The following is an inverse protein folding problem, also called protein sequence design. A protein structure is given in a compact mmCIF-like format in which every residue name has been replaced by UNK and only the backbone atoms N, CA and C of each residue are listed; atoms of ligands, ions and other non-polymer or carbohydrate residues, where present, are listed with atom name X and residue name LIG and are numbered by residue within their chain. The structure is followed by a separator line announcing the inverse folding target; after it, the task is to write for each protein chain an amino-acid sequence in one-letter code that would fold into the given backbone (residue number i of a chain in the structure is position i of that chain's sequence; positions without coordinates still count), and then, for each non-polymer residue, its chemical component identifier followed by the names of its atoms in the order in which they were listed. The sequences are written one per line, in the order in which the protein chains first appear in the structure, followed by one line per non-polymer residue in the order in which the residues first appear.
data_IF_041486862699
#
_entry.id   IF_041486862699
#
_cell.length_a   1.000
_cell.length_b   1.000
_cell.length_c   1.000
_cell.angle_alpha   90.00
_cell.angle_beta   90.00
_cell.angle_gamma   90.00
#
_symmetry.space_group_name_H-M   'P 1'
#
loop_
_entity.id
_entity.type
_entity.pdbx_description
1 polymer ?
#
# COMPACT_ATOMS: atom_id res chain seq x y z
N UNK A 1 -27.41 -25.64 9.66
CA UNK A 1 -26.18 -24.69 9.74
C UNK A 1 -24.97 -25.02 8.66
N UNK A 2 -24.89 -25.40 7.47
CA UNK A 2 -23.47 -25.63 6.39
C UNK A 2 -23.42 -24.44 6.06
N UNK A 3 -23.62 -23.55 5.73
CA UNK A 3 -23.04 -22.23 5.33
C UNK A 3 -21.99 -21.59 6.17
N UNK A 4 -21.80 -22.29 7.49
CA UNK A 4 -20.18 -21.83 8.24
C UNK A 4 -19.42 -22.70 8.40
N UNK A 5 -19.93 -23.49 7.68
CA UNK A 5 -18.47 -24.65 7.37
C UNK A 5 -17.33 -24.62 6.15
N UNK A 6 -17.97 -23.75 5.24
CA UNK A 6 -16.85 -24.19 4.06
C UNK A 6 -16.16 -22.40 3.98
N UNK A 7 -16.37 -21.39 4.38
CA UNK A 7 -15.96 -20.21 4.67
C UNK A 7 -14.53 -19.63 5.37
N UNK A 8 -13.49 -19.70 4.97
CA UNK A 8 -12.02 -19.47 6.07
C UNK A 8 -12.40 -17.95 6.80
N UNK A 9 -12.22 -18.14 8.05
CA UNK A 9 -12.55 -17.03 9.32
C UNK A 9 -12.25 -15.56 8.97
N UNK A 10 -11.64 -15.49 8.08
CA UNK A 10 -10.62 -14.09 7.56
C UNK A 10 -11.05 -13.73 6.16
N UNK A 11 -11.91 -14.44 5.00
CA UNK A 11 -12.39 -14.36 3.68
C UNK A 11 -13.15 -13.41 3.42
N UNK A 12 -11.44 -12.30 2.54
CA UNK A 12 -12.45 -11.02 1.90
C UNK A 12 -13.96 -11.31 0.94
N UNK A 13 -14.44 -10.23 0.97
CA UNK A 13 -16.02 -10.67 0.28
C UNK A 13 -16.33 -10.98 -0.88
N UNK A 14 -15.33 -11.33 -1.81
CA UNK A 14 -15.58 -12.19 -2.71
C UNK A 14 -15.07 -13.35 -2.78
N UNK A 15 -14.48 -14.35 -1.26
CA UNK A 15 -14.48 -15.38 -1.00
C UNK A 15 -15.72 -16.33 -0.67
N UNK A 16 -16.25 -14.61 0.32
CA UNK A 16 -17.64 -15.15 0.64
C UNK A 16 -18.67 -15.33 -0.18
N UNK A 17 -18.82 -14.61 -1.48
CA UNK A 17 -20.04 -14.75 -2.22
C UNK A 17 -19.65 -16.60 -2.94
N UNK A 18 -18.64 -16.72 -3.39
CA UNK A 18 -18.12 -18.28 -3.60
C UNK A 18 -18.39 -18.82 -3.01
N UNK A 19 -18.04 -19.00 -1.34
CA UNK A 19 -18.44 -20.13 -0.40
C UNK A 19 -19.57 -20.18 -0.31
N UNK A 20 -20.68 -19.32 -0.54
CA UNK A 20 -21.91 -19.75 -0.64
C UNK A 20 -22.43 -20.10 -2.05
N UNK A 21 -21.85 -20.30 -2.87
CA UNK A 21 -22.77 -20.38 -4.09
C UNK A 21 -22.08 -22.11 -3.75
N UNK A 22 -20.72 -22.37 -3.58
CA UNK A 22 -20.48 -23.75 -3.05
C UNK A 22 -21.09 -24.42 -2.52
N UNK A 23 -22.05 -23.46 -0.78
CA UNK A 23 -22.62 -24.28 0.00
C UNK A 23 -23.90 -24.73 -0.74
N UNK A 24 -24.49 -23.65 -1.78
CA UNK A 24 -25.51 -24.07 -2.18
C UNK A 24 -26.11 -25.37 -3.21
N UNK A 25 -24.80 -25.30 -3.54
CA UNK A 25 -24.43 -26.66 -4.68
C UNK A 25 -24.27 -27.99 -3.44
N UNK A 26 -23.68 -27.99 -2.31
CA UNK A 26 -23.72 -29.02 -1.23
C UNK A 26 -24.94 -29.51 -0.81
N UNK A 27 -25.56 -28.45 -0.27
CA UNK A 27 -26.99 -28.88 0.19
C UNK A 27 -27.95 -29.06 -0.99
N UNK A 28 -27.88 -28.56 -2.55
CA UNK A 28 -28.76 -29.48 -2.91
C UNK A 28 -28.12 -30.94 -3.42
N UNK A 29 -27.04 -30.80 -3.84
CA UNK A 29 -26.36 -32.32 -4.15
C UNK A 29 -27.15 -33.33 -2.89
N UNK A 30 -26.74 -32.80 -1.83
CA UNK A 30 -27.28 -33.63 -0.35
C UNK A 30 -28.91 -34.34 -0.65
N UNK A 31 -29.44 -33.18 -0.85
CA UNK A 31 -31.10 -33.08 -1.13
C UNK A 31 -31.63 -34.36 -2.54
N UNK A 32 -30.89 -33.99 -3.52
CA UNK A 32 -30.67 -34.98 -4.85
C UNK A 32 -30.50 -36.53 -4.42
N UNK A 33 -29.30 -36.86 -3.38
CA UNK A 33 -28.99 -38.16 -3.05
C UNK A 33 -29.96 -38.32 -2.12
N UNK A 34 -30.39 -37.84 -1.16
CA UNK A 34 -31.77 -38.23 -0.32
C UNK A 34 -33.43 -38.47 -0.98
N UNK A 35 -32.99 -38.11 -2.16
CA UNK A 35 -34.31 -38.00 -3.18
C UNK A 35 -33.52 -39.60 -4.01
N UNK A 36 -32.61 -40.02 -4.32
CA UNK A 36 -32.12 -41.52 -4.71
C UNK A 36 -31.76 -40.60 -6.62
N UNK A 37 -31.08 -39.35 -6.77
CA UNK A 37 -31.27 -38.54 -7.98
C UNK A 37 -29.87 -38.93 -8.69
N UNK A 38 -29.09 -39.19 -7.71
CA UNK A 38 -27.08 -38.84 -7.81
C UNK A 38 -26.52 -40.38 -7.22
N UNK A 39 -27.40 -40.78 -6.76
CA UNK A 39 -26.51 -42.51 -6.58
C UNK A 39 -24.98 -42.18 -5.36
N UNK A 40 -24.91 -41.14 -5.01
CA UNK A 40 -23.75 -40.77 -4.37
C UNK A 40 -24.30 -41.26 -2.79
N UNK A 41 -23.02 -41.59 -1.99
CA UNK A 41 -22.84 -41.44 -0.67
C UNK A 41 -23.56 -40.49 0.39
N UNK A 42 -24.45 -40.56 1.66
CA UNK A 42 -24.77 -39.52 2.35
C UNK A 42 -23.34 -38.74 2.93
N UNK A 43 -23.33 -37.23 2.32
CA UNK A 43 -22.06 -36.29 3.15
C UNK A 43 -21.36 -36.12 1.67
N UNK A 44 -21.35 -36.91 0.25
CA UNK A 44 -20.38 -37.36 -0.93
C UNK A 44 -20.81 -35.66 -1.80
N UNK A 45 -21.66 -34.82 -1.47
CA UNK A 45 -22.26 -34.16 -2.31
C UNK A 45 -21.31 -33.05 -1.76
N UNK A 46 -21.17 -32.78 -0.33
CA UNK A 46 -20.43 -31.74 0.39
C UNK A 46 -19.35 -31.98 0.15
N UNK A 47 -19.12 -32.78 0.55
CA UNK A 47 -17.11 -33.21 0.23
C UNK A 47 -16.47 -32.85 -0.88
N UNK A 48 -17.01 -33.17 -1.99
CA UNK A 48 -16.60 -32.79 -3.42
C UNK A 48 -17.22 -31.22 -3.95
N UNK A 49 -18.36 -30.65 -2.99
CA UNK A 49 -18.27 -29.24 -3.09
C UNK A 49 -17.01 -28.69 -2.25
N UNK A 50 -16.85 -28.96 -1.43
CA UNK A 50 -15.90 -28.85 -0.53
C UNK A 50 -14.26 -28.43 -0.85
N UNK A 51 -14.34 -30.21 -2.21
CA UNK A 51 -13.01 -30.72 -2.84
C UNK A 51 -12.64 -29.09 -3.73
N UNK A 52 -13.79 -29.21 -4.75
CA UNK A 52 -13.65 -27.94 -5.82
C UNK A 52 -13.39 -26.62 -5.33
N UNK A 53 -14.07 -25.90 -3.98
CA UNK A 53 -13.97 -24.86 -3.57
C UNK A 53 -12.40 -24.58 -3.20
N UNK A 54 -11.69 -25.76 -2.18
CA UNK A 54 -10.61 -25.63 -1.51
C UNK A 54 -9.62 -25.53 -3.10
N UNK A 55 -9.67 -26.31 -4.28
CA UNK A 55 -9.04 -26.67 -5.34
C UNK A 55 -9.19 -24.87 -6.19
N UNK A 56 -10.51 -24.37 -6.46
CA UNK A 56 -10.30 -23.14 -6.49
C UNK A 56 -9.98 -22.04 -5.53
N UNK A 57 -9.68 -22.21 -4.36
CA UNK A 57 -9.31 -21.73 -3.06
C UNK A 57 -7.65 -21.63 -3.48
N UNK A 58 -7.14 -22.72 -3.76
CA UNK A 58 -5.53 -22.94 -4.20
C UNK A 58 -5.46 -22.19 -5.49
N UNK A 59 -6.33 -22.61 -6.30
CA UNK A 59 -5.94 -21.08 -7.71
C UNK A 59 -5.72 -20.45 -7.41
N UNK A 60 -6.44 -19.72 -6.92
CA UNK A 60 -6.94 -18.46 -6.96
C UNK A 60 -6.23 -17.74 -5.49
N UNK A 61 -5.55 -18.33 -4.77
CA UNK A 61 -3.91 -17.82 -4.21
C UNK A 61 -3.02 -17.12 -4.99
N UNK A 62 -2.74 -17.56 -6.24
CA UNK A 62 -2.04 -17.04 -7.22
C UNK A 62 -2.29 -15.93 -7.97
N UNK A 63 -3.70 -15.44 -8.01
CA UNK A 63 -4.16 -14.49 -8.35
C UNK A 63 -4.53 -13.44 -7.62
N UNK A 64 -5.08 -13.33 -6.24
CA UNK A 64 -5.66 -12.68 -5.30
C UNK A 64 -4.21 -11.85 -4.93
N UNK A 65 -3.00 -12.80 -4.22
CA UNK A 65 -1.65 -12.66 -3.87
C UNK A 65 -1.01 -11.73 -4.88
N UNK A 66 -0.95 -12.04 -5.64
CA UNK A 66 -0.43 -11.31 -6.93
C UNK A 66 -0.88 -10.17 -7.03
N UNK A 67 -1.65 -9.55 -7.07
CA UNK A 67 -2.74 -8.35 -7.45
C UNK A 67 -2.33 -7.54 -6.16
N UNK A 68 -2.45 -7.78 -4.26
CA UNK A 68 -2.18 -7.68 -3.42
C UNK A 68 -0.49 -7.03 -3.22
N UNK A 69 0.08 -8.23 -4.03
CA UNK A 69 1.89 -7.95 -4.00
C UNK A 69 2.37 -6.69 -5.00
N UNK A 70 1.97 -6.86 -6.00
CA UNK A 70 1.63 -5.60 -7.19
C UNK A 70 1.40 -4.45 -6.48
N UNK A 71 0.52 -4.57 -5.99
CA UNK A 71 0.04 -3.17 -4.99
C UNK A 71 0.95 -2.83 -4.50
N UNK A 72 1.62 -3.46 -3.53
CA UNK A 72 2.62 -2.78 -2.21
C UNK A 72 4.11 -2.54 -3.15
N UNK A 73 3.94 -3.30 -4.09
CA UNK A 73 5.43 -2.55 -4.88
C UNK A 73 5.70 -1.41 -5.85
N UNK A 74 4.32 -0.80 -6.36
CA UNK A 74 4.02 0.27 -6.63
C UNK A 74 5.09 1.90 -6.09
N UNK A 75 4.07 1.78 -4.86
CA UNK A 75 5.18 2.70 -4.54
C UNK A 75 6.81 2.82 -4.18
N UNK A 76 7.05 1.63 -3.76
CA UNK A 76 8.58 1.43 -3.39
C UNK A 76 9.22 1.73 -4.75
N UNK A 77 8.29 1.30 -6.25
CA UNK A 77 9.18 1.03 -7.15
C UNK A 77 9.17 2.87 -7.79
N UNK A 78 8.13 3.25 -7.63
CA UNK A 78 7.98 4.44 -8.17
C UNK A 78 9.12 5.61 -7.56
N UNK A 79 9.33 5.56 -5.85
CA UNK A 79 10.43 6.04 -5.31
C UNK A 79 11.75 5.90 -5.68
N UNK A 80 12.06 4.31 -5.60
CA UNK A 80 13.34 3.76 -6.46
C UNK A 80 13.76 4.67 -7.65
N UNK A 81 12.91 4.92 -8.75
CA UNK A 81 12.96 5.71 -10.07
C UNK A 81 13.39 7.01 -10.30
N UNK A 82 12.19 7.57 -9.14
CA UNK A 82 12.12 9.10 -9.31
C UNK A 82 12.56 9.69 -8.25
N UNK A 83 13.01 9.12 -6.97
CA UNK A 83 13.24 9.90 -6.01
C UNK A 83 14.89 10.80 -5.80
N UNK A 84 15.36 10.39 -6.89
CA UNK A 84 16.66 11.70 -7.04
C UNK A 84 16.07 13.28 -8.00
N UNK A 85 15.15 12.38 -9.57
CA UNK A 85 14.69 13.19 -10.29
C UNK A 85 13.98 14.43 -10.00
N UNK A 86 12.84 13.65 -9.55
CA UNK A 86 11.13 14.36 -9.70
C UNK A 86 11.26 15.09 -7.86
N UNK A 87 11.57 14.52 -6.87
CA UNK A 87 11.59 14.93 -5.51
C UNK A 87 12.45 15.77 -5.53
N UNK A 88 11.97 17.23 -5.10
CA UNK A 88 12.75 18.59 -4.82
C UNK A 88 13.12 18.71 -3.17
N UNK A 89 14.65 19.31 -3.16
CA UNK A 89 14.94 19.29 -1.80
C UNK A 89 14.08 20.58 -0.86
N UNK A 90 12.99 19.88 -0.20
CA UNK A 90 12.29 20.95 0.93
C UNK A 90 13.09 22.38 1.45
N UNK A 91 14.09 21.90 1.78
CA UNK A 91 14.78 23.29 2.37
C UNK A 91 15.49 23.91 1.08
N UNK A 92 15.49 23.71 -0.16
CA UNK A 92 16.33 24.42 -1.07
C UNK A 92 15.40 24.90 -2.03
N UNK A 93 13.74 25.00 -1.90
CA UNK A 93 12.97 25.50 -2.98
C UNK A 93 12.95 26.90 -2.92
N UNK A 94 13.54 27.56 -2.44
CA UNK A 94 13.78 28.99 -2.21
C UNK A 94 14.92 29.64 -2.81
N UNK A 95 16.19 28.77 -2.74
CA UNK A 95 17.05 28.67 -3.27
C UNK A 95 17.47 29.05 -4.72
N UNK A 96 17.64 30.32 -5.24
CA UNK A 96 17.62 30.56 -6.58
C UNK A 96 18.59 29.81 -7.59
N UNK A 97 19.82 29.14 -7.12
CA UNK A 97 20.69 28.65 -7.59
C UNK A 97 20.08 26.80 -7.75
N UNK A 98 19.47 27.00 -6.99
CA UNK A 98 18.37 25.18 -7.17
C UNK A 98 18.13 25.00 -8.61
N UNK A 99 19.00 23.41 -9.56
CA UNK A 99 18.32 23.33 -10.63
C UNK A 99 16.49 22.82 -10.44
N UNK A 100 15.88 23.52 -11.58
CA UNK A 100 14.70 23.10 -11.36
C UNK A 100 14.04 21.72 -11.83
N UNK A 101 13.45 21.15 -10.89
CA UNK A 101 12.83 19.77 -10.76
C UNK A 101 11.57 19.98 -11.34
N UNK A 102 12.23 19.05 -13.32
CA UNK A 102 11.04 18.37 -14.25
C UNK A 102 10.18 18.11 -13.71
N UNK A 103 8.85 18.00 -14.10
CA UNK A 103 7.94 17.25 -14.13
C UNK A 103 7.42 16.33 -12.41
N UNK A 104 7.71 17.65 -11.49
CA UNK A 104 8.19 17.48 -10.27
C UNK A 104 6.50 16.43 -9.67
N UNK A 105 7.57 15.54 -8.60
CA UNK A 105 6.81 14.61 -8.08
C UNK A 105 6.34 14.90 -6.83
N UNK A 106 6.98 15.40 -6.20
CA UNK A 106 7.08 15.85 -4.56
C UNK A 106 8.07 16.54 -4.18
N UNK A 107 8.32 16.99 -2.85
CA UNK A 107 8.99 17.06 -2.33
C UNK A 107 9.94 16.31 -1.40
N UNK A 108 10.81 16.07 -0.78
CA UNK A 108 11.97 15.37 0.01
C UNK A 108 12.76 16.48 1.01
N UNK A 109 12.70 15.81 2.51
CA UNK A 109 13.88 16.17 3.14
C UNK A 109 14.62 15.27 3.74
N UNK A 110 15.71 15.76 4.48
CA UNK A 110 16.73 14.78 5.63
C UNK A 110 16.01 14.92 6.89
N UNK A 111 15.75 13.96 7.73
CA UNK A 111 16.18 13.44 8.94
C UNK A 111 17.27 13.60 9.37
N UNK A 112 17.73 13.89 10.26
CA UNK A 112 19.09 13.77 10.76
C UNK A 112 18.45 12.41 11.99
N UNK A 113 19.69 11.96 12.42
CA UNK A 113 19.79 10.99 13.47
C UNK A 113 19.15 10.89 14.79
N UNK A 114 18.77 12.03 15.07
CA UNK A 114 17.82 12.54 16.22
C UNK A 114 16.44 12.32 15.28
N UNK A 115 15.90 12.16 14.56
CA UNK A 115 14.85 11.99 13.97
C UNK A 115 14.11 13.31 13.68
N UNK A 116 15.01 14.59 13.49
CA UNK A 116 14.20 16.12 13.31
C UNK A 116 14.59 16.08 11.91
N UNK A 117 13.26 16.57 11.31
CA UNK A 117 12.85 16.81 10.19
C UNK A 117 13.64 18.21 9.69
N UNK A 118 15.16 18.60 8.51
CA UNK A 118 15.21 19.18 8.04
C UNK A 118 14.57 20.65 7.45
N UNK A 119 13.81 22.09 7.55
CA UNK A 119 12.73 22.14 7.43
C UNK A 119 13.26 23.59 6.01
N UNK A 120 14.44 24.02 6.51
CA UNK A 120 15.12 25.56 5.80
C UNK A 120 16.35 25.08 6.40
N UNK A 121 17.03 26.52 5.24
CA UNK A 121 18.52 25.93 4.69
C UNK A 121 19.57 26.69 6.22
N UNK A 122 18.85 27.65 7.51
CA UNK A 122 19.09 27.36 8.43
C UNK A 122 19.28 26.64 9.59
N UNK A 123 18.49 25.21 9.58
CA UNK A 123 18.46 24.33 10.30
C UNK A 123 19.38 23.30 9.43
N UNK A 124 19.69 23.41 8.21
CA UNK A 124 20.71 22.62 7.78
C UNK A 124 22.12 23.21 7.71
N UNK A 125 22.33 24.65 8.00
CA UNK A 125 23.76 24.65 8.14
C UNK A 125 24.03 24.85 9.71
N UNK A 126 23.20 24.82 11.05
CA UNK A 126 23.32 24.20 11.99
C UNK A 126 23.73 22.60 12.46
N UNK A 127 23.21 21.76 11.66
CA UNK A 127 23.56 20.57 11.79
C UNK A 127 24.31 20.45 11.19
N UNK A 128 24.79 20.26 9.88
CA UNK A 128 25.68 20.06 8.84
C UNK A 128 26.87 21.05 8.52
N UNK A 129 26.76 22.08 9.23
CA UNK A 129 27.63 23.51 8.41
C UNK A 129 27.11 23.47 6.82
N UNK A 130 28.58 23.30 6.00
CA UNK A 130 28.52 23.37 4.42
C UNK A 130 28.19 22.31 3.84
N UNK A 131 28.66 21.34 4.64
CA UNK A 131 28.31 19.76 3.42
C UNK A 131 28.14 18.97 4.95
N UNK A 132 27.08 18.08 4.63
CA UNK A 132 27.09 16.42 5.57
C UNK A 132 28.21 15.60 5.40
N UNK A 133 28.59 15.78 6.95
CA UNK A 133 29.60 14.40 6.85
C UNK A 133 29.92 13.11 6.46
N UNK A 134 30.44 12.62 5.56
CA UNK A 134 30.39 10.87 4.82
C UNK A 134 29.68 10.22 6.06
N UNK A 135 30.35 10.11 7.05
CA UNK A 135 30.05 9.26 8.39
C UNK A 135 28.40 9.78 8.65
N UNK A 136 27.77 10.83 8.52
CA UNK A 136 25.96 10.82 8.93
C UNK A 136 25.39 10.78 7.76
N UNK A 137 25.78 10.45 6.57
CA UNK A 137 25.21 9.79 5.02
C UNK A 137 24.29 8.55 5.38
N UNK A 138 25.02 7.43 6.08
CA UNK A 138 24.91 6.03 6.22
C UNK A 138 23.84 6.00 7.79
N UNK A 139 23.34 7.12 8.45
CA UNK A 139 22.54 6.99 9.41
C UNK A 139 21.14 8.18 8.98
N UNK A 140 21.31 8.95 7.55
CA UNK A 140 20.57 9.74 7.67
C UNK A 140 19.17 9.36 7.00
N UNK A 141 18.03 9.65 7.18
CA UNK A 141 16.90 9.50 6.25
C UNK A 141 16.05 10.44 5.48
N UNK A 142 15.41 9.77 4.67
CA UNK A 142 14.92 10.84 3.49
C UNK A 142 13.09 10.25 3.74
N UNK A 143 12.45 11.79 4.17
CA UNK A 143 11.07 11.59 4.13
C UNK A 143 10.53 12.59 2.54
N UNK A 144 9.99 11.26 1.83
CA UNK A 144 9.03 12.20 0.81
C UNK A 144 7.65 12.57 1.26
N UNK A 145 7.62 13.64 0.75
CA UNK A 145 6.53 14.19 0.44
C UNK A 145 5.79 14.12 -1.22
N UNK A 146 5.06 13.33 -1.55
CA UNK A 146 4.46 12.66 -2.28
C UNK A 146 3.06 13.60 -2.78
N UNK A 147 2.83 14.21 -4.00
CA UNK A 147 1.82 15.14 -4.52
C UNK A 147 0.37 13.75 -4.54
N UNK A 148 -0.78 14.29 -4.09
CA UNK A 148 -1.93 13.07 -4.35
C UNK A 148 -2.37 13.06 -5.58
N UNK A 149 -2.40 13.99 -6.56
CA UNK A 149 -2.35 13.76 -7.98
C UNK A 149 -1.45 12.65 -8.88
N UNK A 150 -0.13 13.10 -8.40
CA UNK A 150 1.14 12.35 -8.24
C UNK A 150 0.81 11.15 -8.14
N UNK A 151 0.53 10.47 -6.76
CA UNK A 151 0.13 9.21 -6.14
C UNK A 151 -0.69 8.74 -7.10
N UNK A 152 -1.96 9.16 -7.56
CA UNK A 152 -3.27 9.12 -7.84
C UNK A 152 -3.36 8.49 -9.25
N UNK A 153 -2.38 9.35 -10.04
CA UNK A 153 -2.69 9.60 -11.40
C UNK A 153 -1.61 8.44 -12.55
N UNK A 154 -0.19 8.13 -11.21
CA UNK A 154 0.88 7.42 -11.54
C UNK A 154 1.29 6.41 -10.97
N UNK A 155 0.90 6.86 -9.51
CA UNK A 155 2.01 5.30 -8.38
C UNK A 155 0.47 4.33 -8.57
N UNK A 156 -0.80 4.80 -8.64
CA UNK A 156 -2.16 4.19 -8.32
C UNK A 156 -2.54 3.86 -9.56
N UNK A 157 -1.83 3.83 -11.14
CA UNK A 157 -2.59 3.88 -12.20
C UNK A 157 -2.72 1.84 -12.52
N UNK A 158 -4.12 2.00 -12.59
CA UNK A 158 -4.81 1.22 -12.54
C UNK A 158 -5.43 0.20 -11.42
N UNK A 159 -4.84 0.75 -10.20
CA UNK A 159 -5.65 0.38 -8.93
C UNK A 159 -6.57 1.50 -8.34
N UNK A 160 -7.00 1.77 -7.35
CA UNK A 160 -8.51 2.41 -6.75
C UNK A 160 -7.26 2.79 -5.60
N UNK A 161 -7.00 4.29 -6.08
CA UNK A 161 -6.19 5.08 -5.02
C UNK A 161 -6.22 5.08 -3.62
N UNK A 162 -7.56 5.34 -3.75
CA UNK A 162 -8.08 5.21 -2.13
C UNK A 162 -8.20 4.02 -1.24
N UNK A 163 -7.99 3.11 -2.19
CA UNK A 163 -7.44 1.39 -1.63
C UNK A 163 -6.19 1.09 -1.40
N UNK A 164 -5.30 1.57 -1.75
CA UNK A 164 -3.77 1.71 -2.06
C UNK A 164 -3.71 2.47 -0.73
N UNK A 165 -3.55 3.39 -0.58
CA UNK A 165 -3.34 4.39 0.01
C UNK A 165 -4.04 3.97 1.66
N UNK A 166 -5.00 3.36 1.79
CA UNK A 166 -5.75 3.14 3.35
C UNK A 166 -4.83 1.71 3.62
N UNK A 167 -4.15 1.02 2.35
CA UNK A 167 -3.35 0.12 2.75
C UNK A 167 -2.04 0.02 2.90
N UNK A 168 -1.44 1.25 2.67
CA UNK A 168 0.21 1.92 2.94
C UNK A 168 0.01 2.74 4.07
N UNK A 169 -1.18 3.00 4.74
CA UNK A 169 -1.80 3.37 5.95
C UNK A 169 -1.60 2.69 6.87
N UNK A 170 -2.04 1.26 7.11
CA UNK A 170 -2.32 0.41 7.36
C UNK A 170 -1.13 -0.28 7.93
N UNK A 171 0.30 -0.69 6.98
CA UNK A 171 1.36 -1.11 7.19
C UNK A 171 2.38 0.10 7.50
N UNK A 172 1.69 1.28 8.08
CA UNK A 172 2.71 2.30 8.74
C UNK A 172 3.26 3.14 7.35
N UNK A 173 3.24 2.91 6.17
CA UNK A 173 4.24 3.55 5.74
C UNK A 173 3.38 5.15 5.33
N UNK A 174 2.21 5.34 5.07
CA UNK A 174 2.00 6.79 5.30
C UNK A 174 1.33 7.18 6.56
N UNK A 175 2.16 7.92 6.81
CA UNK A 175 1.25 8.61 7.91
C UNK A 175 0.45 9.60 7.86
N UNK A 176 -0.66 9.48 8.67
CA UNK A 176 -1.95 9.71 9.28
C UNK A 176 -1.60 11.24 9.50
N UNK A 177 -2.28 12.28 9.57
CA UNK A 177 -3.16 13.37 9.97
C UNK A 177 -3.85 13.65 11.35
N UNK A 178 -3.30 14.35 11.87
CA UNK A 178 -4.44 14.65 13.33
C UNK A 178 -5.91 14.47 13.17
N UNK A 179 -6.80 14.73 11.93
CA UNK A 179 -8.04 14.20 11.46
C UNK A 179 -7.75 13.09 10.80
N UNK A 180 -6.90 12.36 11.00
CA UNK A 180 -7.12 10.56 10.75
C UNK A 180 -7.06 10.60 8.93
N UNK A 181 -6.87 11.48 7.97
CA UNK A 181 -6.96 11.10 6.84
C UNK A 181 -5.35 10.29 6.39
N UNK A 182 -4.87 9.72 5.62
CA UNK A 182 -3.68 9.19 5.01
C UNK A 182 -2.93 10.18 4.52
N UNK A 183 -3.11 11.34 4.38
CA UNK A 183 -2.29 12.49 4.19
C UNK A 183 -1.88 13.44 4.85
N UNK A 184 -1.04 13.90 4.85
CA UNK A 184 -0.26 15.86 6.24
C UNK A 184 -0.23 17.02 5.32
N UNK A 185 -0.80 17.58 5.82
CA UNK A 185 -0.82 19.09 5.69
C UNK A 185 0.79 19.47 5.65
N UNK A 186 1.34 20.04 4.97
CA UNK A 186 3.16 20.62 5.06
C UNK A 186 3.11 21.64 4.12
N UNK A 187 4.44 22.68 4.30
CA UNK A 187 4.39 23.84 4.10
C UNK A 187 5.66 23.53 3.01
N UNK A 188 5.83 23.61 1.87
CA UNK A 188 6.96 23.69 0.90
C UNK A 188 6.94 25.43 -0.07
N UNK A 189 7.68 25.93 0.05
CA UNK A 189 7.90 27.31 -0.84
C UNK A 189 7.14 28.36 -0.19
N UNK A 190 6.81 28.42 0.81
CA UNK A 190 5.62 29.40 0.97
C UNK A 190 4.07 28.81 1.04
N UNK A 191 4.08 27.93 0.31
CA UNK A 191 2.55 27.29 0.02
C UNK A 191 2.01 26.09 0.78
N UNK A 192 1.09 26.12 1.26
CA UNK A 192 0.56 24.71 1.87
C UNK A 192 -0.11 23.94 1.26
N UNK A 193 0.02 22.50 0.95
CA UNK A 193 -0.04 21.36 0.25
C UNK A 193 -0.78 20.70 1.33
N UNK A 194 -0.94 19.29 0.76
CA UNK A 194 -1.45 18.23 1.44
C UNK A 194 -0.43 16.87 0.75
N UNK A 195 0.28 16.04 1.39
CA UNK A 195 1.03 15.16 0.78
C UNK A 195 1.26 13.95 1.26
N UNK A 196 0.95 12.84 0.49
CA UNK A 196 1.40 11.22 1.37
C UNK A 196 3.06 11.96 1.57
N UNK A 197 3.09 11.59 3.19
CA UNK A 197 4.43 11.37 3.90
C UNK A 197 4.93 9.87 3.86
N UNK A 198 5.70 9.71 4.05
CA UNK A 198 6.93 8.33 3.59
C UNK A 198 7.95 8.31 3.79
N UNK A 199 8.49 8.21 4.96
CA UNK A 199 10.04 7.77 5.39
C UNK A 199 10.95 6.46 4.79
N UNK A 200 11.75 6.93 4.26
CA UNK A 200 12.17 5.79 3.23
C UNK A 200 12.86 4.08 4.03
N UNK A 201 13.06 3.98 5.39
CA UNK A 201 12.74 2.95 5.95
C UNK A 201 11.26 2.05 6.02
N UNK A 202 11.03 2.86 5.79
CA UNK A 202 9.08 1.92 5.67
C UNK A 202 8.96 1.61 4.80
N UNK A 203 9.60 2.14 3.49
CA UNK A 203 9.26 1.38 1.92
C UNK A 203 10.17 0.19 2.00
N UNK A 204 10.98 -0.04 3.23
CA UNK A 204 11.73 -1.53 2.88
C UNK A 204 10.79 -2.47 3.83
N UNK A 205 10.06 -1.93 4.70
CA UNK A 205 8.63 -3.19 5.33
C UNK A 205 7.15 -3.46 4.17
N UNK A 206 7.71 -3.32 3.33
CA UNK A 206 6.45 -3.44 2.05
C UNK A 206 7.13 -3.79 0.81
#
# INVERSE_FOLDING_TARGET
DTNNKLCPTNAHGQVKRVSEFFSLVAVGGELATAAGVTGWADGEATEAAKTCFDDWLSSRGTAGDIEHDKMLSLLPDFIQINGDSRFAWGHRVMDDHTPKTLNRAGFKRIITKAGKSIKNNTDWHKEYGDKMHPDEIDDAKIEYFLFPNVFKDEVCKGYDSRVVASKMTELGVFEKDNEGKNSVKERFAGNQGRYYKIVSDKLSTI
#
